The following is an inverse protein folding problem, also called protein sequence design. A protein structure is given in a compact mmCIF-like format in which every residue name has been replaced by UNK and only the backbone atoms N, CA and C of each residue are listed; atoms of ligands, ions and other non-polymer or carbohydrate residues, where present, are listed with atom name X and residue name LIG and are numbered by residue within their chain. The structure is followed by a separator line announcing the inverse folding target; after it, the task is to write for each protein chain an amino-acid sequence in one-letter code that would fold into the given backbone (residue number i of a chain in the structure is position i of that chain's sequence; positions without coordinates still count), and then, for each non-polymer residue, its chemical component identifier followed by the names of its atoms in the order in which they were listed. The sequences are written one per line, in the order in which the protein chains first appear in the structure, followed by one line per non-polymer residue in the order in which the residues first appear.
data_IF_002432408637
#
_entry.id   IF_002432408637
#
_cell.length_a   1.000
_cell.length_b   1.000
_cell.length_c   1.000
_cell.angle_alpha   90.00
_cell.angle_beta   90.00
_cell.angle_gamma   90.00
#
_symmetry.space_group_name_H-M   'P 1'
#
loop_
_entity.id
_entity.type
_entity.pdbx_description
1 polymer ?
#
# COMPACT_ATOMS: atom_id res chain seq x y z
N UNK A 1 12.75 3.64 2.08
CA UNK A 1 11.94 3.93 2.83
C UNK A 1 10.06 3.02 2.44
N UNK A 2 10.21 2.36 2.82
CA UNK A 2 9.21 1.71 2.43
C UNK A 2 8.77 0.66 3.83
N UNK A 3 9.28 0.91 5.30
CA UNK A 3 8.97 -0.02 6.08
C UNK A 3 7.32 0.12 6.58
N UNK A 4 6.41 1.00 6.26
CA UNK A 4 5.08 0.85 6.92
C UNK A 4 4.00 0.44 5.95
N UNK A 5 4.35 0.24 4.28
CA UNK A 5 4.00 -0.87 3.84
C UNK A 5 4.62 -2.48 3.85
N UNK A 6 5.69 -2.25 4.88
CA UNK A 6 6.40 -4.49 4.76
C UNK A 6 5.85 -4.48 6.40
N UNK A 7 5.08 -3.74 6.89
CA UNK A 7 4.36 -4.08 8.15
C UNK A 7 2.64 -4.60 8.16
N UNK A 8 2.31 -4.20 7.17
CA UNK A 8 1.04 -4.44 5.95
C UNK A 8 1.49 -5.86 5.42
N UNK A 9 0.81 -7.31 6.29
CA UNK A 9 0.73 -8.01 5.11
C UNK A 9 0.58 -8.35 3.09
N UNK A 10 1.51 -8.91 2.83
CA UNK A 10 0.77 -9.15 1.46
C UNK A 10 -0.74 -9.44 1.08
N UNK A 11 -1.09 -10.27 1.88
CA UNK A 11 -2.89 -10.61 2.61
C UNK A 11 -3.54 -9.29 2.98
N UNK A 12 -2.92 -8.61 3.48
CA UNK A 12 -4.00 -7.70 3.91
C UNK A 12 -3.97 -6.52 3.29
N UNK A 13 -3.08 -6.70 2.45
CA UNK A 13 -3.21 -5.38 1.15
C UNK A 13 -3.84 -5.42 0.21
N UNK A 14 -3.63 -6.53 -0.80
CA UNK A 14 -4.99 -7.45 -0.95
C UNK A 14 -5.92 -7.28 -0.97
N UNK A 15 -6.97 -7.57 0.69
CA UNK A 15 -7.94 -7.34 1.11
C UNK A 15 -8.67 -6.16 0.74
N UNK A 16 -7.66 -4.92 1.28
CA UNK A 16 -7.41 -3.36 0.85
C UNK A 16 -7.71 -2.96 -0.31
N UNK A 17 -7.39 -3.39 -1.37
CA UNK A 17 -7.37 -3.46 -3.07
C UNK A 17 -9.12 -3.87 -3.32
N UNK A 18 -9.21 -4.58 -2.30
CA UNK A 18 -10.39 -5.60 -2.87
C UNK A 18 -11.54 -5.12 -2.28
N UNK A 19 -11.71 -5.06 -1.13
CA UNK A 19 -12.13 -4.33 -0.42
C UNK A 19 -12.57 -2.40 -0.19
N UNK A 20 -11.57 -2.30 -0.15
CA UNK A 20 -11.38 -0.51 0.33
C UNK A 20 -11.17 0.22 -1.38
N UNK A 21 -11.02 -0.06 -2.07
CA UNK A 21 -10.88 0.19 -3.65
C UNK A 21 -9.95 1.24 -3.76
N UNK A 22 -8.62 1.39 -3.04
CA UNK A 22 -7.93 2.25 -2.45
C UNK A 22 -7.52 2.09 -0.78
N UNK A 23 -5.87 2.58 -1.06
CA UNK A 23 -5.07 3.31 0.19
C UNK A 23 -4.34 4.38 0.61
N UNK A 24 -4.90 4.53 1.58
CA UNK A 24 -4.33 6.33 1.57
C UNK A 24 -3.42 6.21 2.67
N UNK A 25 -2.04 5.79 2.43
CA UNK A 25 -0.76 6.35 3.09
C UNK A 25 -0.57 7.56 3.62
N UNK A 26 -0.27 7.36 4.91
CA UNK A 26 0.23 8.83 5.52
C UNK A 26 1.39 7.97 5.83
N UNK A 27 2.48 8.94 5.55
CA UNK A 27 3.96 8.81 6.39
C UNK A 27 4.04 9.90 7.62
N UNK A 28 4.19 9.33 8.72
CA UNK A 28 4.18 10.33 10.21
C UNK A 28 5.64 11.06 10.00
N UNK A 29 6.63 10.61 9.31
CA UNK A 29 7.91 11.23 9.41
C UNK A 29 7.82 12.42 8.54
N UNK A 30 7.46 12.22 7.16
CA UNK A 30 7.55 13.32 6.56
C UNK A 30 5.47 14.28 5.80
N UNK A 31 5.05 14.14 7.25
CA UNK A 31 3.69 14.10 7.02
C UNK A 31 2.82 14.04 5.46
N UNK A 32 3.31 13.45 4.65
CA UNK A 32 2.67 13.41 2.93
C UNK A 32 2.07 12.12 3.09
N UNK A 33 0.65 12.78 2.17
CA UNK A 33 -0.22 11.81 2.00
C UNK A 33 0.04 10.83 0.77
N UNK A 34 0.10 10.08 0.60
CA UNK A 34 0.56 8.68 -0.47
C UNK A 34 -1.38 8.35 -0.74
N UNK A 35 -2.12 8.82 -1.89
CA UNK A 35 -3.04 7.63 -2.15
C UNK A 35 -2.47 6.86 -3.44
N UNK A 36 -3.14 5.77 -3.22
CA UNK A 36 -2.56 4.65 -3.71
C UNK A 36 -3.98 4.09 -4.36
N UNK A 37 -4.30 4.03 -5.02
CA UNK A 37 -5.17 3.67 -6.02
C UNK A 37 -5.32 1.73 -6.54
N UNK A 38 -6.43 1.54 -6.99
CA UNK A 38 -5.94 -0.14 -6.77
C UNK A 38 -4.97 -0.71 -7.86
N UNK A 39 -4.46 -0.19 -9.10
CA UNK A 39 -3.51 -0.40 -9.99
C UNK A 39 -2.05 -0.12 -9.56
N UNK A 40 -1.92 1.12 -8.53
CA UNK A 40 -0.70 1.29 -7.70
C UNK A 40 -0.61 0.44 -6.80
N UNK A 41 -1.31 -0.10 -5.66
CA UNK A 41 -1.30 -1.13 -4.52
C UNK A 41 -0.66 -2.17 -5.51
N UNK A 42 -1.92 -2.96 -6.87
CA UNK A 42 -1.42 -3.91 -7.61
C UNK A 42 0.72 -3.85 -7.85
N UNK A 43 0.81 -2.67 -8.35
CA UNK A 43 1.80 -3.05 -9.32
C UNK A 43 2.84 -2.77 -7.96
N UNK A 44 2.93 -2.56 -6.61
CA UNK A 44 3.85 -2.42 -5.52
C UNK A 44 3.74 -3.55 -4.95
N UNK A 45 2.58 -4.92 -4.93
CA UNK A 45 2.53 -5.32 -4.21
C UNK A 45 3.04 -6.61 -5.54
N UNK A 46 2.99 -6.39 -6.61
CA UNK A 46 3.82 -6.95 -7.67
C UNK A 46 5.42 -6.96 -7.70
N UNK A 47 5.64 -5.88 -6.91
CA UNK A 47 7.01 -5.59 -7.12
C UNK A 47 7.52 -5.96 -5.78
N UNK A 48 6.78 -6.03 -4.89
CA UNK A 48 7.17 -6.64 -3.10
C UNK A 48 7.40 -8.36 -3.74
N UNK A 49 7.28 -9.15 -4.56
CA UNK A 49 7.67 -10.54 -4.89
C UNK A 49 8.96 -10.40 -5.67
N UNK A 50 9.06 -9.68 -5.89
CA UNK A 50 10.66 -9.77 -6.49
C UNK A 50 11.85 -9.83 -5.97
#
# INVERSE_FOLDING_TARGET
MAEALTTISQKDLQEMITEDHGCELVCQYCNTKYQFSEAELNEIYHAKER
#
